data_IF_710048993543
#
_entry.id   IF_710048993543
#
_cell.length_a   1.000
_cell.length_b   1.000
_cell.length_c   1.000
_cell.angle_alpha   90.00
_cell.angle_beta   90.00
_cell.angle_gamma   90.00
#
_symmetry.space_group_name_H-M   'P 1'
#
loop_
_entity.id
_entity.type
_entity.pdbx_description
1 polymer ?
#
# COMPACT_ATOMS: atom_id res chain seq x y z
N UNK A 1 9.52 2.57 -17.33
CA UNK A 1 10.67 2.75 -16.53
C UNK A 1 10.86 1.67 -15.76
N UNK A 2 11.64 1.43 -15.52
CA UNK A 2 11.83 0.68 -13.76
C UNK A 2 12.23 1.54 -12.58
N UNK A 3 11.29 1.57 -11.60
CA UNK A 3 11.99 2.33 -10.41
C UNK A 3 11.77 1.23 -9.24
N UNK A 4 12.86 2.27 -8.13
CA UNK A 4 13.05 0.79 -7.64
C UNK A 4 11.94 1.71 -5.69
N UNK A 5 11.59 -0.23 -5.53
CA UNK A 5 10.62 -0.13 -3.87
C UNK A 5 11.76 -0.14 -2.75
N UNK A 6 12.95 -0.08 -2.83
CA UNK A 6 13.44 -0.25 -1.89
C UNK A 6 13.36 0.89 -0.54
N UNK A 7 12.65 1.49 -0.97
CA UNK A 7 12.25 3.06 -0.27
C UNK A 7 10.73 3.47 -0.79
N UNK A 8 9.80 3.28 0.29
CA UNK A 8 8.69 4.09 -0.28
C UNK A 8 7.93 4.65 0.71
N UNK A 9 7.09 5.25 0.83
CA UNK A 9 6.02 6.40 1.35
C UNK A 9 4.99 5.73 1.55
N UNK A 10 3.94 5.69 2.22
CA UNK A 10 2.70 4.89 2.56
C UNK A 10 1.63 5.70 2.01
N UNK A 11 -0.02 5.24 1.82
CA UNK A 11 -0.60 6.33 1.52
C UNK A 11 -1.25 6.71 2.81
N UNK A 12 -1.74 7.87 3.25
CA UNK A 12 -2.08 8.09 4.35
C UNK A 12 -2.88 9.75 3.96
N UNK A 13 -4.19 9.34 4.02
CA UNK A 13 -5.69 10.34 4.11
C UNK A 13 -4.92 11.77 4.86
N UNK A 14 -5.52 12.62 4.38
CA UNK A 14 -5.00 13.83 4.86
C UNK A 14 -3.61 14.18 5.02
N UNK A 15 -2.62 13.37 4.39
CA UNK A 15 -1.15 13.54 4.43
C UNK A 15 -0.66 13.62 3.60
N UNK A 16 -0.66 12.39 2.47
CA UNK A 16 0.05 12.33 0.74
C UNK A 16 -0.69 12.77 -0.12
N UNK A 17 -1.14 13.82 0.14
CA UNK A 17 -1.69 14.66 -0.91
C UNK A 17 -0.37 15.24 -2.12
N UNK A 18 -1.04 16.01 -2.68
CA UNK A 18 -0.48 16.79 -3.64
C UNK A 18 1.31 17.30 -3.62
N UNK A 19 0.74 18.36 -2.43
CA UNK A 19 1.96 19.55 -2.06
C UNK A 19 3.48 18.59 -0.95
N UNK A 20 3.02 17.86 -0.10
CA UNK A 20 3.44 16.94 0.27
C UNK A 20 4.12 15.67 -0.35
N UNK A 21 3.31 15.50 -1.06
CA UNK A 21 4.49 14.40 -2.35
C UNK A 21 5.01 14.81 -3.34
N UNK A 22 5.06 16.33 -3.44
CA UNK A 22 6.48 17.47 -4.33
C UNK A 22 6.72 17.98 -3.29
N UNK A 23 6.92 18.30 -2.13
CA UNK A 23 8.10 18.64 -1.05
C UNK A 23 8.99 16.85 -0.86
N UNK A 24 8.64 16.07 -0.81
CA UNK A 24 8.89 14.72 -0.55
C UNK A 24 10.00 14.68 -1.60
N UNK A 25 9.52 14.87 -2.81
CA UNK A 25 10.29 14.56 -3.75
C UNK A 25 11.38 15.76 -4.31
N UNK A 26 11.02 16.59 -3.34
CA UNK A 26 12.73 17.69 -3.46
C UNK A 26 14.07 16.84 -2.29
N UNK A 27 13.12 16.18 -1.35
CA UNK A 27 14.46 15.25 -0.71
C UNK A 27 14.76 13.95 -1.26
N UNK A 28 14.02 13.33 -1.72
CA UNK A 28 14.14 12.17 -2.93
C UNK A 28 13.50 12.07 -4.20
N UNK A 29 14.42 11.62 -4.80
CA UNK A 29 14.59 11.89 -6.19
C UNK A 29 13.55 10.16 -7.01
N UNK A 30 14.41 9.01 -5.82
CA UNK A 30 14.15 7.57 -6.47
C UNK A 30 13.19 7.09 -5.37
N UNK A 31 12.84 7.36 -4.45
CA UNK A 31 11.68 7.25 -3.22
C UNK A 31 10.22 6.75 -4.06
N UNK A 32 9.85 5.96 -3.70
CA UNK A 32 8.19 5.78 -4.77
C UNK A 32 7.10 6.16 -3.78
N UNK A 33 6.54 7.01 -4.06
CA UNK A 33 5.62 8.18 -3.52
C UNK A 33 3.97 7.15 -3.99
N UNK A 34 2.95 7.16 -3.21
CA UNK A 34 2.20 7.06 -3.13
C UNK A 34 0.80 8.23 -3.24
N UNK A 35 -0.48 7.77 -3.60
CA UNK A 35 -1.46 9.33 -3.69
C UNK A 35 -1.98 8.48 -2.22
N UNK A 36 -3.24 9.30 -2.09
CA UNK A 36 -4.14 8.72 -0.83
C UNK A 36 -4.90 7.86 -1.22
N UNK A 37 -5.69 6.76 -0.74
CA UNK A 37 -6.44 6.38 -1.45
C UNK A 37 -7.26 6.77 -1.71
N UNK A 38 -7.91 6.40 -3.01
CA UNK A 38 -9.39 7.18 -3.69
C UNK A 38 -10.08 5.60 -4.11
N UNK A 39 -11.38 6.04 -3.80
CA UNK A 39 -12.20 4.34 -4.00
C UNK A 39 -12.22 4.42 -5.60
N UNK A 40 -12.61 3.44 -6.16
CA UNK A 40 -12.60 3.11 -7.34
C UNK A 40 -14.23 3.89 -8.01
N UNK A 41 -14.96 3.76 -7.04
CA UNK A 41 -16.38 4.22 -7.71
C UNK A 41 -16.06 6.10 -7.69
N UNK A 42 -15.74 6.79 -6.87
CA UNK A 42 -14.75 8.25 -7.10
C UNK A 42 -14.13 8.45 -8.48
N UNK A 43 -13.09 7.39 -8.47
CA UNK A 43 -12.49 7.51 -9.62
C UNK A 43 -13.34 7.31 -11.30
N UNK A 44 -14.53 6.57 -11.02
CA UNK A 44 -15.60 6.31 -12.10
C UNK A 44 -16.77 7.40 -12.42
N UNK A 45 -16.64 7.74 -11.62
CA UNK A 45 -18.08 8.53 -11.31
C UNK A 45 -17.87 10.22 -11.16
N UNK A 46 -16.58 10.32 -10.56
CA UNK A 46 -15.93 11.49 -10.00
C UNK A 46 -15.71 12.56 -11.00
N UNK A 47 -15.24 13.81 -10.32
CA UNK A 47 -14.10 14.54 -11.19
C UNK A 47 -12.60 14.26 -11.23
N UNK A 48 -11.90 13.54 -12.43
CA UNK A 48 -10.95 12.80 -12.88
C UNK A 48 -9.99 13.39 -12.81
N UNK A 49 -10.16 15.21 -13.29
CA UNK A 49 -8.93 15.84 -13.23
C UNK A 49 -8.93 16.41 -12.01
N UNK A 50 -9.71 16.55 -10.97
CA UNK A 50 -9.90 16.84 -9.41
C UNK A 50 -8.93 15.87 -9.00
N UNK A 51 -9.22 14.47 -8.52
CA UNK A 51 -8.89 13.34 -8.26
C UNK A 51 -8.00 12.49 -8.94
N UNK A 52 -7.21 12.70 -9.99
CA UNK A 52 -5.86 11.88 -10.18
C UNK A 52 -4.80 12.75 -11.28
N UNK A 53 -5.10 13.87 -11.29
CA UNK A 53 -3.97 15.09 -11.69
C UNK A 53 -2.76 15.00 -10.45
N UNK A 54 -1.73 14.96 -10.98
CA UNK A 54 -0.41 15.28 -10.00
C UNK A 54 0.67 15.75 -11.21
N UNK A 55 1.87 16.03 -10.72
CA UNK A 55 2.73 16.83 -11.58
C UNK A 55 3.71 15.96 -11.78
N UNK A 56 4.05 15.77 -13.03
CA UNK A 56 5.39 15.09 -13.21
C UNK A 56 6.67 14.77 -12.66
N UNK A 57 6.75 16.12 -11.68
CA UNK A 57 7.38 15.98 -11.29
C UNK A 57 7.64 14.96 -9.42
N UNK A 58 6.03 14.67 -9.80
CA UNK A 58 5.96 13.87 -8.41
C UNK A 58 6.28 12.10 -8.49
N UNK A 59 6.48 11.86 -9.68
CA UNK A 59 7.14 10.32 -9.90
C UNK A 59 8.44 10.20 -9.70
N UNK A 60 8.78 8.86 -9.14
CA UNK A 60 7.48 7.90 -9.56
C UNK A 60 6.52 7.61 -8.83
N UNK A 61 5.28 7.30 -9.31
CA UNK A 61 4.29 7.63 -7.96
C UNK A 61 3.54 6.59 -8.35
N UNK A 62 2.60 5.80 -7.39
CA UNK A 62 1.55 4.93 -6.99
C UNK A 62 0.36 5.56 -6.88
N UNK A 63 -0.61 4.91 -7.35
CA UNK A 63 -1.96 5.45 -7.23
C UNK A 63 -2.66 4.01 -6.46
N UNK A 64 -3.02 4.74 -5.38
CA UNK A 64 -3.77 3.95 -4.03
C UNK A 64 -5.28 3.94 -4.29
N UNK A 65 -5.59 2.35 -5.01
CA UNK A 65 -7.58 2.29 -5.01
C UNK A 65 -7.83 1.57 -4.16
N UNK A 66 -9.32 1.98 -3.44
CA UNK A 66 -10.06 1.38 -2.81
C UNK A 66 -11.47 0.61 -3.43
N UNK A 67 -11.75 -0.15 -3.25
CA UNK A 67 -12.91 -0.80 -3.96
C UNK A 67 -12.91 -2.54 -3.76
N UNK A 68 -14.03 -3.24 -3.79
CA UNK A 68 -14.39 -4.60 -3.69
C UNK A 68 -14.95 -4.91 -5.03
N UNK A 69 -15.02 -4.33 -5.97
CA UNK A 69 -16.06 -4.82 -7.36
C UNK A 69 -15.07 -4.49 -8.40
N UNK A 70 -15.01 -5.56 -8.99
CA UNK A 70 -13.91 -5.84 -10.09
C UNK A 70 -14.35 -5.36 -11.15
N UNK A 71 -15.51 -4.70 -11.86
CA UNK A 71 -15.70 -4.01 -13.24
C UNK A 71 -15.18 -2.59 -12.68
N UNK A 72 -15.53 -2.14 -11.53
CA UNK A 72 -15.27 -0.56 -11.10
C UNK A 72 -13.90 -0.82 -10.73
N UNK A 73 -13.09 -1.67 -10.50
CA UNK A 73 -11.57 -1.27 -10.11
C UNK A 73 -10.51 -1.43 -11.40
N UNK A 74 -11.53 -2.77 -12.38
CA UNK A 74 -10.68 -2.65 -13.76
C UNK A 74 -11.16 -1.09 -14.52
N UNK A 75 -12.19 -0.31 -14.50
CA UNK A 75 -12.11 1.03 -14.74
C UNK A 75 -11.37 2.10 -14.57
N UNK A 76 -11.56 2.09 -13.19
CA UNK A 76 -10.42 2.89 -12.25
C UNK A 76 -9.20 2.73 -12.55
N UNK A 77 -8.48 1.50 -12.98
CA UNK A 77 -7.04 0.74 -13.18
C UNK A 77 -7.00 1.56 -14.48
N UNK A 78 -7.90 1.16 -15.20
CA UNK A 78 -7.68 1.73 -16.97
C UNK A 78 -7.77 3.29 -16.79
N UNK A 79 -8.51 4.35 -16.00
CA UNK A 79 -8.44 5.87 -15.74
C UNK A 79 -6.83 6.18 -15.52
N UNK A 80 -6.32 5.27 -14.13
CA UNK A 80 -5.36 5.43 -13.94
C UNK A 80 -3.81 5.42 -14.84
N UNK A 81 -3.82 4.08 -15.20
CA UNK A 81 -3.03 4.05 -16.36
C UNK A 81 -2.93 5.30 -17.61
N UNK A 82 -3.75 5.35 -17.61
CA UNK A 82 -4.35 6.90 -18.86
C UNK A 82 -3.22 8.00 -18.31
N UNK A 83 -3.62 8.46 -17.17
CA UNK A 83 -3.38 9.50 -16.48
C UNK A 83 -1.51 9.29 -16.34
N UNK A 84 -0.84 8.34 -16.24
CA UNK A 84 0.54 8.13 -16.48
C UNK A 84 1.07 7.89 -15.02
N UNK A 85 0.30 7.12 -14.07
CA UNK A 85 0.94 6.46 -12.83
C UNK A 85 1.58 5.27 -13.47
N UNK A 86 3.17 5.53 -12.70
CA UNK A 86 4.06 4.34 -12.53
C UNK A 86 3.33 2.80 -12.00
N UNK A 87 2.66 2.83 -11.15
CA UNK A 87 1.74 1.85 -10.17
C UNK A 87 0.57 2.22 -9.75
N UNK A 88 -0.36 0.95 -9.91
CA UNK A 88 -1.63 1.26 -9.60
C UNK A 88 -1.71 0.24 -8.35
N UNK A 89 -2.33 0.26 -6.80
CA UNK A 89 -1.76 -0.51 -5.93
C UNK A 89 -3.49 -0.32 -5.07
N UNK A 90 -3.88 -1.40 -4.72
CA UNK A 90 -5.49 -2.26 -4.57
C UNK A 90 -4.96 -1.64 -2.80
N UNK A 91 -5.66 -1.40 -1.89
CA UNK A 91 -5.50 -1.34 -0.63
C UNK A 91 -6.42 -2.67 -0.09
N UNK A 92 -6.36 -3.25 1.06
CA UNK A 92 -6.87 -4.14 1.36
C UNK A 92 -6.16 -4.51 2.74
N UNK A 93 -5.76 -3.60 3.30
CA UNK A 93 -4.91 -3.18 4.84
C UNK A 93 -5.88 -1.59 5.44
N UNK A 94 -6.53 -0.93 5.32
CA UNK A 94 -7.27 -0.50 5.99
C UNK A 94 -8.61 -0.47 6.95
N UNK A 95 -8.28 -0.19 7.87
CA UNK A 95 -9.61 -1.17 9.26
C UNK A 95 -10.34 0.14 9.43
N UNK A 96 -10.31 1.27 8.59
CA UNK A 96 -11.27 2.53 9.10
C UNK A 96 -12.92 1.95 8.72
N UNK A 97 -13.89 2.07 10.14
CA UNK A 97 -15.43 1.78 9.71
C UNK A 97 -15.83 2.35 8.48
N UNK A 98 -15.22 3.47 7.81
CA UNK A 98 -15.85 4.35 6.68
C UNK A 98 -15.40 3.10 5.42
N UNK A 99 -14.69 2.81 5.49
CA UNK A 99 -13.47 1.66 4.11
C UNK A 99 -14.33 0.01 4.64
N UNK A 100 -14.78 -0.16 5.66
CA UNK A 100 -15.21 -1.46 5.87
C UNK A 100 -16.67 -1.76 5.49
N UNK A 101 -17.50 -0.89 6.24
CA UNK A 101 -18.88 -0.37 5.39
C UNK A 101 -18.73 0.08 4.19
N UNK A 102 -18.17 0.46 3.45
CA UNK A 102 -17.74 0.63 1.77
C UNK A 102 -17.50 -1.16 1.14
N UNK A 103 -17.35 -2.26 2.27
CA UNK A 103 -16.69 -3.74 1.93
C UNK A 103 -15.51 -3.83 1.38
N UNK A 104 -14.85 -3.23 1.34
CA UNK A 104 -13.24 -2.83 1.35
C UNK A 104 -12.04 -2.42 1.87
N UNK A 105 -10.85 -2.98 1.67
CA UNK A 105 -9.82 -2.13 2.62
C UNK A 105 -9.53 -3.68 3.60
N UNK A 106 -8.89 -3.44 4.61
CA UNK A 106 -8.68 -5.05 5.50
C UNK A 106 -9.77 -6.02 5.81
N UNK A 107 -11.22 -5.69 5.67
CA UNK A 107 -12.11 -6.58 5.48
C UNK A 107 -11.92 -7.49 4.73
N UNK A 108 -11.33 -7.46 3.18
CA UNK A 108 -11.19 -8.12 1.72
C UNK A 108 -9.58 -9.23 2.50
N UNK A 109 -9.07 -8.80 3.30
CA UNK A 109 -8.42 -10.43 3.95
C UNK A 109 -8.91 -11.42 4.55
N UNK A 110 -10.51 -11.40 4.38
CA UNK A 110 -11.65 -12.02 4.91
C UNK A 110 -11.67 -13.06 3.48
N UNK A 111 -11.90 -12.58 2.16
CA UNK A 111 -11.94 -12.98 1.00
C UNK A 111 -11.33 -12.72 -0.15
N UNK A 112 -10.45 -13.42 -0.05
CA UNK A 112 -9.16 -13.65 -1.01
C UNK A 112 -10.01 -13.93 -2.18
N UNK A 113 -10.50 -14.76 -2.53
CA UNK A 113 -11.52 -14.85 -3.90
C UNK A 113 -12.06 -13.84 -4.44
N UNK A 114 -12.42 -12.80 -3.66
CA UNK A 114 -12.68 -11.66 -4.12
C UNK A 114 -11.78 -11.07 -4.40
N UNK A 115 -10.67 -10.75 -3.82
CA UNK A 115 -9.22 -10.37 -3.79
C UNK A 115 -8.46 -10.76 -5.49
N UNK A 116 -8.86 -11.83 -5.88
CA UNK A 116 -8.22 -12.39 -6.67
C UNK A 116 -9.35 -12.36 -7.95
N UNK A 117 -10.40 -12.11 -7.92
CA UNK A 117 -10.90 -11.37 -9.32
C UNK A 117 -10.85 -9.80 -9.39
N UNK A 118 -10.94 -9.31 -8.14
CA UNK A 118 -10.45 -7.72 -8.32
C UNK A 118 -9.04 -7.66 -9.25
N UNK A 119 -8.43 -8.15 -8.60
CA UNK A 119 -6.93 -8.08 -9.05
C UNK A 119 -6.87 -8.63 -10.61
N UNK A 120 -7.45 -9.56 -11.06
CA UNK A 120 -7.07 -9.95 -12.21
C UNK A 120 -8.08 -8.97 -13.22
N UNK A 121 -9.17 -8.85 -13.26
CA UNK A 121 -9.49 -7.55 -13.87
C UNK A 121 -8.97 -6.57 -14.05
N UNK A 122 -7.83 -5.83 -12.76
CA UNK A 122 -7.39 -4.81 -12.76
C UNK A 122 -5.82 -4.82 -13.98
N UNK A 123 -5.47 -6.16 -14.01
CA UNK A 123 -4.18 -6.69 -14.37
C UNK A 123 -4.73 -6.39 -15.86
N UNK A 124 -5.68 -7.12 -16.84
CA UNK A 124 -6.41 -6.87 -17.90
C UNK A 124 -6.60 -5.75 -18.19
N UNK A 125 -7.11 -4.66 -17.49
CA UNK A 125 -7.49 -3.10 -17.62
C UNK A 125 -6.03 -2.36 -17.45
N UNK A 126 -4.52 -2.91 -16.91
CA UNK A 126 -3.95 -2.03 -16.48
C UNK A 126 -3.00 -1.33 -17.86
N UNK A 127 -3.31 -2.18 -18.77
CA UNK A 127 -2.42 -1.61 -19.90
C UNK A 127 -0.86 -1.71 -19.29
N UNK A 128 -0.33 -2.46 -18.74
CA UNK A 128 0.85 -3.35 -18.59
C UNK A 128 1.49 -2.21 -17.23
N UNK A 129 0.88 -1.21 -16.75
CA UNK A 129 0.99 -0.72 -15.48
C UNK A 129 1.03 -1.76 -14.18
N UNK A 130 1.51 -1.86 -13.29
CA UNK A 130 2.32 -3.01 -12.21
C UNK A 130 0.64 -2.73 -11.25
N UNK A 131 0.48 -3.84 -11.05
CA UNK A 131 -0.86 -3.96 -9.96
C UNK A 131 0.06 -4.53 -8.99
N UNK A 132 -0.49 -3.87 -7.62
CA UNK A 132 0.68 -4.17 -6.68
C UNK A 132 -0.63 -4.51 -5.39
N UNK A 133 -0.75 -4.88 -4.22
CA UNK A 133 -1.24 -5.16 -2.98
C UNK A 133 -1.05 -4.49 -1.94
N UNK A 134 -1.65 -3.76 -1.02
CA UNK A 134 -1.11 -3.55 0.31
C UNK A 134 -2.16 -4.33 1.50
N UNK A 135 -1.74 -5.04 2.23
CA UNK A 135 -2.30 -5.34 2.92
C UNK A 135 -2.19 -5.71 4.64
N UNK A 136 -2.83 -5.96 5.51
CA UNK A 136 -2.27 -6.89 6.82
C UNK A 136 -1.73 -8.12 6.80
N UNK A 137 -1.04 -8.68 7.91
CA UNK A 137 -0.81 -9.61 8.40
C UNK A 137 -2.13 -11.01 8.91
N UNK A 138 -3.25 -10.55 8.66
CA UNK A 138 -4.43 -10.88 8.93
C UNK A 138 -5.59 -10.03 9.59
N UNK A 139 -6.50 -10.55 10.12
CA UNK A 139 -7.69 -9.14 10.84
C UNK A 139 -8.52 -10.27 11.71
N UNK A 140 -9.06 -9.64 12.74
CA UNK A 140 -9.44 -9.89 14.13
C UNK A 140 -8.87 -11.00 14.44
N UNK A 141 -9.40 -12.00 14.40
CA UNK A 141 -8.52 -13.43 15.57
C UNK A 141 -8.34 -14.49 14.66
N UNK A 142 -8.37 -14.26 12.84
CA UNK A 142 -7.27 -14.81 12.13
C UNK A 142 -5.78 -15.05 12.95
N UNK A 143 -5.74 -16.05 12.03
CA UNK A 143 -4.07 -17.10 12.84
C UNK A 143 -3.15 -16.35 11.21
N UNK A 144 -2.46 -15.50 11.52
CA UNK A 144 -1.67 -14.66 10.15
C UNK A 144 -0.33 -15.99 9.68
N UNK A 145 -0.17 -17.29 10.30
CA UNK A 145 0.81 -18.28 9.77
C UNK A 145 -0.22 -19.26 9.05
N UNK A 146 -1.67 -19.06 9.09
CA UNK A 146 -2.34 -19.74 8.20
C UNK A 146 -2.94 -18.38 6.55
N UNK A 147 -3.77 -17.61 7.43
CA UNK A 147 -4.46 -16.68 6.80
C UNK A 147 -3.48 -16.31 5.47
N UNK A 148 -1.99 -15.60 6.33
CA UNK A 148 -1.01 -14.32 5.52
C UNK A 148 -0.85 -15.38 4.48
N UNK A 149 -0.33 -16.43 4.35
CA UNK A 149 0.76 -17.35 2.92
C UNK A 149 -0.32 -17.61 1.93
N UNK A 150 -1.84 -17.83 2.43
CA UNK A 150 -2.83 -18.28 1.90
C UNK A 150 -3.26 -17.18 1.16
N UNK A 151 -3.39 -16.42 0.91
CA UNK A 151 -3.97 -15.22 0.91
C UNK A 151 -2.68 -15.00 -0.23
N UNK A 152 -1.22 -14.49 -0.10
CA UNK A 152 -0.55 -14.23 -0.91
C UNK A 152 -0.69 -15.62 -2.26
N UNK A 153 -0.73 -16.57 -2.04
CA UNK A 153 -0.76 -17.32 -2.89
C UNK A 153 -1.90 -17.49 -3.76
N UNK A 154 -3.10 -17.10 -3.17
CA UNK A 154 -4.31 -17.07 -4.29
C UNK A 154 -4.56 -15.84 -4.90
N UNK A 155 -3.89 -14.76 -4.73
CA UNK A 155 -3.97 -13.72 -5.32
C UNK A 155 -2.68 -13.48 -6.17
N UNK A 156 -1.63 -13.79 -5.84
CA UNK A 156 -0.22 -13.96 -6.89
C UNK A 156 -0.88 -15.07 -7.92
N UNK A 157 -1.78 -15.91 -7.70
CA UNK A 157 -1.89 -17.14 -8.98
C UNK A 157 -2.75 -16.23 -10.44
N UNK A 158 -3.04 -14.91 -9.89
CA UNK A 158 -3.83 -13.79 -10.75
C UNK A 158 -2.67 -12.89 -11.99
N UNK A 159 -1.11 -13.00 -11.58
CA UNK A 159 -0.07 -12.16 -11.67
C UNK A 159 0.24 -11.24 -10.72
N UNK A 160 -0.24 -10.99 -9.86
CA UNK A 160 0.25 -9.82 -8.72
C UNK A 160 1.62 -10.26 -8.23
N UNK A 161 2.91 -9.79 -8.72
CA UNK A 161 3.84 -10.26 -8.63
C UNK A 161 4.25 -9.76 -7.00
N UNK A 162 3.72 -8.69 -6.28
CA UNK A 162 4.43 -7.39 -5.48
C UNK A 162 3.45 -7.18 -4.43
N UNK A 163 3.81 -7.26 -3.02
CA UNK A 163 2.80 -7.28 -1.58
C UNK A 163 3.57 -6.18 -0.76
N UNK A 164 3.06 -5.14 -0.52
CA UNK A 164 3.52 -4.42 0.52
C UNK A 164 2.32 -4.93 2.32
N UNK A 165 3.77 -5.04 2.43
CA UNK A 165 2.56 -6.23 4.16
C UNK A 165 2.55 -5.38 5.31
N UNK A 166 1.84 -4.49 5.97
CA UNK A 166 1.88 -4.14 6.96
C UNK A 166 2.04 -4.96 8.28
N UNK A 167 2.88 -5.09 9.08
CA UNK A 167 3.14 -6.51 10.38
C UNK A 167 2.42 -6.43 11.24
N UNK A 168 1.11 -6.08 11.31
CA UNK A 168 0.08 -5.95 12.24
C UNK A 168 -0.86 -6.32 11.71
N UNK A 169 -1.69 -7.15 12.68
CA UNK A 169 -3.36 -7.47 12.30
C UNK A 169 -4.02 -6.06 12.07
N UNK A 170 -5.31 -6.29 11.54
CA UNK A 170 -5.99 -5.08 11.97
C UNK A 170 -7.43 -5.91 12.32
N UNK A 171 -7.96 -4.92 13.65
CA UNK A 171 -9.03 -4.95 14.15
C UNK A 171 -9.73 -4.74 13.77
N UNK A 172 -11.10 -5.07 13.09
CA UNK A 172 -12.08 -4.12 12.38
C UNK A 172 -13.14 -2.95 13.88
N UNK A 173 -13.32 -3.90 14.79
CA UNK A 173 -14.44 -3.67 15.58
C UNK A 173 -13.50 -3.37 17.18
N UNK A 174 -13.77 -1.95 17.20
CA UNK A 174 -13.32 -1.72 19.12
C UNK A 174 -12.21 -0.86 18.76
N UNK A 175 -11.36 -0.91 17.47
CA UNK A 175 -10.15 -0.04 17.45
C UNK A 175 -10.44 0.93 16.30
N UNK A 176 -9.81 2.38 16.54
CA UNK A 176 -10.10 3.08 15.84
C UNK A 176 -8.81 2.35 14.62
N UNK A 177 -8.65 3.50 13.24
CA UNK A 177 -7.27 3.49 12.52
C UNK A 177 -6.08 4.24 13.47
N UNK A 178 -6.22 4.76 13.84
CA UNK A 178 -5.17 5.52 14.95
C UNK A 178 -4.41 4.23 15.58
N UNK A 179 -5.25 3.57 16.63
CA UNK A 179 -5.13 2.29 17.64
C UNK A 179 -4.33 1.21 16.84
N UNK A 180 -5.28 1.12 15.63
CA UNK A 180 -4.72 -0.22 14.56
C UNK A 180 -3.52 -0.02 14.13
N UNK A 181 -2.47 0.79 14.54
CA UNK A 181 -1.58 1.22 14.03
C UNK A 181 -0.49 1.27 15.27
N UNK A 182 -0.83 0.84 16.42
CA UNK A 182 -0.16 0.68 17.91
C UNK A 182 -0.02 -0.25 18.35
N UNK A 183 -1.47 -0.60 18.68
CA UNK A 183 -2.28 -1.28 19.46
C UNK A 183 -1.97 -3.29 19.15
N UNK A 184 -2.05 -3.40 18.52
CA UNK A 184 -1.84 -4.50 17.79
C UNK A 184 -0.45 -5.25 17.56
N UNK A 185 -0.12 -5.98 18.06
CA UNK A 185 1.21 -6.42 18.06
C UNK A 185 2.20 -6.04 17.13
N UNK A 186 3.39 -5.58 16.75
CA UNK A 186 4.49 -5.79 15.28
C UNK A 186 4.68 -7.21 15.21
N UNK A 187 5.08 -7.96 14.48
CA UNK A 187 5.39 -9.11 13.58
C UNK A 187 6.28 -9.08 12.60
N UNK A 188 7.36 -8.72 12.85
CA UNK A 188 7.75 -8.41 11.69
C UNK A 188 8.29 -10.32 10.97
N UNK A 189 8.86 -11.28 11.56
CA UNK A 189 9.07 -12.40 11.51
C UNK A 189 7.90 -13.38 10.63
N UNK A 190 6.59 -12.70 10.90
CA UNK A 190 5.94 -13.69 9.62
C UNK A 190 5.63 -13.15 8.45
N UNK A 191 6.80 -11.63 7.67
CA UNK A 191 6.99 -11.19 6.44
C UNK A 191 8.03 -11.63 6.48
N UNK A 192 8.83 -11.55 7.11
CA UNK A 192 9.88 -12.34 6.63
C UNK A 192 10.10 -13.64 5.60
N UNK A 193 9.40 -14.71 6.80
CA UNK A 193 8.99 -16.06 6.57
C UNK A 193 7.97 -15.77 4.99
N UNK A 194 7.33 -14.89 4.77
CA UNK A 194 6.72 -14.47 3.16
C UNK A 194 7.92 -14.53 2.19
N UNK A 195 8.40 -13.89 2.76
CA UNK A 195 9.60 -13.50 1.74
C UNK A 195 10.50 -14.92 1.07
N UNK A 196 10.94 -15.68 2.47
CA UNK A 196 11.91 -16.60 2.23
C UNK A 196 10.85 -17.92 1.39
N UNK A 197 9.28 -17.58 2.10
CA UNK A 197 8.27 -18.24 1.06
C UNK A 197 8.21 -18.64 -0.43
N UNK A 198 7.97 -17.41 -0.49
CA UNK A 198 7.71 -16.91 -2.26
C UNK A 198 9.07 -15.76 -2.48
N UNK A 199 9.94 -16.26 -2.45
CA UNK A 199 11.35 -15.64 -3.65
C UNK A 199 11.08 -15.36 -4.47
N UNK A 200 10.46 -15.70 -5.34
CA UNK A 200 9.69 -15.16 -6.88
C UNK A 200 8.99 -13.30 -6.62
N UNK A 201 8.69 -13.60 -5.59
CA UNK A 201 7.50 -12.42 -5.16
C UNK A 201 8.39 -11.18 -4.31
N UNK A 202 8.41 -9.69 -5.21
CA UNK A 202 8.63 -8.93 -4.59
C UNK A 202 7.65 -8.60 -2.66
N UNK A 203 7.98 -8.71 -2.32
CA UNK A 203 8.03 -8.57 -0.74
C UNK A 203 8.30 -7.52 0.18
N UNK A 204 7.26 -6.05 0.28
CA UNK A 204 8.30 -4.71 0.97
C UNK A 204 7.20 -5.10 2.27
N UNK A 205 7.70 -4.88 3.35
CA UNK A 205 7.75 -4.32 4.56
C UNK A 205 7.32 -2.90 5.11
N UNK A 206 6.29 -3.44 5.71
CA UNK A 206 5.97 -2.00 6.07
C UNK A 206 5.57 -1.96 8.06
N UNK A 207 5.42 -1.17 9.13
CA UNK A 207 4.78 -1.04 9.95
C UNK A 207 6.11 -0.57 11.18
N UNK A 208 5.79 0.90 11.47
CA UNK A 208 6.60 1.60 12.56
C UNK A 208 8.45 1.65 12.24
N UNK A 209 8.68 1.30 11.46
CA UNK A 209 9.81 1.67 10.13
C UNK A 209 10.21 3.20 10.58
N UNK A 210 11.09 3.71 11.57
CA UNK A 210 11.67 4.85 11.97
C UNK A 210 12.76 5.50 11.24
N UNK A 211 13.42 4.95 10.88
CA UNK A 211 14.82 5.49 10.59
C UNK A 211 15.80 4.29 9.37
N UNK A 212 16.57 5.02 8.89
CA UNK A 212 17.30 4.14 7.50
C UNK A 212 17.77 3.12 8.36
N UNK A 213 18.44 3.00 9.85
CA UNK A 213 18.91 2.02 9.73
C UNK A 213 17.88 0.73 10.07
N UNK A 214 16.94 0.74 10.48
CA UNK A 214 15.97 -0.30 10.66
C UNK A 214 15.40 -0.31 8.72
N UNK A 215 15.34 0.56 7.71
CA UNK A 215 15.44 -0.43 6.40
C UNK A 215 16.54 -0.69 5.96
N UNK A 216 17.81 -0.29 6.41
CA UNK A 216 18.90 -1.21 6.23
C UNK A 216 19.08 -2.23 6.46
N UNK A 217 18.28 -2.75 7.99
CA UNK A 217 18.56 -4.01 8.11
C UNK A 217 17.47 -5.08 7.69
N UNK A 218 16.22 -4.19 6.99
CA UNK A 218 15.46 -5.29 6.61
C UNK A 218 16.20 -6.03 4.98
N UNK A 219 16.42 -4.80 3.99
CA UNK A 219 17.11 -4.83 2.86
C UNK A 219 18.60 -5.62 3.35
N UNK A 220 19.12 -5.69 4.28
CA UNK A 220 19.96 -6.99 4.16
C UNK A 220 19.68 -8.80 4.82
N UNK A 221 18.28 -8.76 5.15
CA UNK A 221 18.12 -9.53 5.50
C UNK A 221 17.61 -9.73 4.09
N UNK A 222 17.19 -9.33 2.78
CA UNK A 222 16.62 -9.70 2.07
C UNK A 222 15.21 -9.06 1.19
N UNK A 223 14.40 -8.21 2.26
CA UNK A 223 13.47 -7.62 1.95
C UNK A 223 13.59 -6.87 0.30
N UNK A 224 12.55 -7.24 -0.53
CA UNK A 224 12.58 -6.44 -1.94
C UNK A 224 12.37 -4.67 -1.46
N UNK A 225 12.03 -4.40 -0.20
CA UNK A 225 11.75 -2.68 -0.09
C UNK A 225 10.92 -2.38 1.33
N UNK A 226 10.98 -1.19 1.51
CA UNK A 226 10.38 -0.87 3.27
C UNK A 226 9.44 0.37 2.51
N UNK A 227 8.60 0.22 3.14
CA UNK A 227 7.72 1.47 3.21
C UNK A 227 7.65 2.06 4.71
N UNK A 228 7.72 3.17 4.68
CA UNK A 228 7.86 4.36 5.94
C UNK A 228 6.20 4.89 5.78
N UNK A 229 5.59 4.84 7.29
CA UNK A 229 4.76 5.98 7.41
C UNK A 229 4.78 6.89 8.39
N UNK A 230 3.58 7.12 9.08
CA UNK A 230 3.97 8.40 9.77
C UNK A 230 4.87 9.09 11.00
N UNK A 231 5.98 7.82 10.88
CA UNK A 231 7.02 8.50 11.68
C UNK A 231 8.04 9.15 10.99
N UNK A 232 7.76 10.05 9.74
CA UNK A 232 8.77 10.75 8.97
C UNK A 232 8.02 11.83 9.72
N UNK A 233 6.49 11.50 10.17
CA UNK A 233 6.14 13.59 10.60
C UNK A 233 6.67 13.98 11.70
N UNK A 234 7.39 13.48 11.98
CA UNK A 234 8.35 13.70 13.71
C UNK A 234 9.88 13.26 13.14
N UNK A 235 9.79 13.88 11.84
CA UNK A 235 11.11 15.02 11.26
C UNK A 235 11.39 15.86 11.49
N UNK A 236 11.43 16.48 13.02
CA UNK A 236 12.07 17.60 13.31
C UNK A 236 12.90 17.94 12.34
N UNK A 237 13.12 18.74 11.66
CA UNK A 237 14.15 19.32 11.65
C UNK A 237 15.50 19.58 12.50
N UNK A 238 16.23 19.37 12.46
CA UNK A 238 17.23 19.89 13.51
C UNK A 238 17.13 21.56 13.39
N UNK A 239 16.01 22.57 13.87
CA UNK A 239 16.21 23.74 14.31
C UNK A 239 17.18 23.71 15.27
N UNK A 240 18.34 24.16 14.67
CA UNK A 240 20.22 24.75 15.24
C UNK A 240 18.93 25.86 15.79
N UNK A 241 18.83 25.85 17.39
CA UNK A 241 18.52 27.20 18.31
C UNK A 241 20.29 27.81 18.42
N UNK A 242 20.61 28.41 17.79
CA UNK A 242 22.14 29.19 18.17
C UNK A 242 21.81 29.86 16.73
N UNK A 243 21.15 31.35 17.01
CA UNK A 243 21.46 32.71 16.77
C UNK A 243 21.05 33.13 18.34
#
# INVERSE_FOLDING_TARGET
MSFSRLLSVAPMMERTDRHFRYFLRLLSKETLLYTEMITAQAIVKGNKSKLLNFSKAERPLALQIGGSDPKLLAEATKLGAYWGYDEINLNVGCPSNKVSSGDFGAILMKRKEQVAKCTDAMINFSGGVPITIKCRIGVDDQDPNIILPDFIETVSDTGVSTFIIHARKAILNGLSPKDNRTIPPINYGIVKRMKDKFSQLEICINGEIKDLNTVNEFIDYGMDGCMIAVSYTHLTLPTNREV
#
